data_IF_215585413397
#
_entry.id   IF_215585413397
#
_cell.length_a   1.000
_cell.length_b   1.000
_cell.length_c   1.000
_cell.angle_alpha   90.00
_cell.angle_beta   90.00
_cell.angle_gamma   90.00
#
_symmetry.space_group_name_H-M   'P 1'
#
loop_
_entity.id
_entity.type
_entity.pdbx_description
1 polymer ?
#
# COMPACT_ATOMS: atom_id res chain seq x y z
N UNK A 1 63.29 24.84 9.05
CA UNK A 1 64.11 24.68 7.25
C UNK A 1 63.05 24.29 6.44
N UNK A 2 62.92 25.02 4.64
CA UNK A 2 62.22 25.08 3.77
C UNK A 2 60.60 25.12 3.82
N UNK A 3 60.62 26.26 3.56
CA UNK A 3 58.85 26.47 3.14
C UNK A 3 59.08 25.90 1.75
N UNK A 4 57.86 25.67 1.07
CA UNK A 4 57.58 25.86 -0.49
C UNK A 4 55.98 25.96 -0.53
N UNK A 5 56.26 27.64 -0.92
CA UNK A 5 55.23 28.47 -1.99
C UNK A 5 54.46 27.81 -3.17
N UNK A 6 53.31 27.26 -3.28
CA UNK A 6 53.24 26.99 -4.59
C UNK A 6 51.81 28.35 -5.80
N UNK A 7 51.94 29.33 -5.80
CA UNK A 7 51.30 29.91 -6.40
C UNK A 7 49.39 29.88 -7.18
N UNK A 8 49.08 30.64 -7.32
CA UNK A 8 48.13 30.95 -7.96
C UNK A 8 48.21 30.76 -9.47
N UNK A 9 47.37 30.54 -10.44
CA UNK A 9 46.92 31.04 -11.60
C UNK A 9 45.64 31.12 -11.87
N UNK A 10 45.21 32.49 -12.26
CA UNK A 10 44.23 32.78 -12.78
C UNK A 10 43.87 32.60 -14.07
N UNK A 11 42.72 31.74 -14.65
CA UNK A 11 42.65 32.05 -16.48
C UNK A 11 41.28 32.54 -16.53
N UNK A 12 41.76 33.53 -17.19
CA UNK A 12 40.72 34.62 -18.17
C UNK A 12 39.82 33.97 -19.03
N UNK A 13 38.20 34.77 -18.99
CA UNK A 13 37.34 34.48 -19.17
C UNK A 13 37.79 35.40 -20.89
N UNK A 14 37.75 34.77 -21.96
CA UNK A 14 36.75 35.58 -23.56
C UNK A 14 35.73 35.26 -23.50
N UNK A 15 34.78 36.25 -23.46
CA UNK A 15 33.83 36.74 -24.34
C UNK A 15 33.97 36.73 -25.87
N UNK A 16 32.82 35.65 -26.52
CA UNK A 16 32.76 35.81 -27.80
C UNK A 16 31.42 36.21 -28.17
N UNK A 17 30.39 37.01 -28.44
CA UNK A 17 29.16 37.62 -28.83
C UNK A 17 29.07 37.17 -30.36
N UNK A 18 28.54 35.84 -30.33
CA UNK A 18 28.04 35.74 -32.09
C UNK A 18 26.44 36.30 -32.32
N UNK A 19 26.48 37.08 -33.07
CA UNK A 19 24.68 37.58 -33.50
C UNK A 19 24.71 36.59 -34.41
N UNK A 20 23.08 35.70 -33.90
CA UNK A 20 22.25 35.35 -34.90
C UNK A 20 21.10 35.94 -35.74
N UNK A 21 21.45 36.13 -36.77
CA UNK A 21 20.16 36.44 -37.42
C UNK A 21 18.67 35.61 -37.87
N UNK A 22 17.72 35.90 -37.35
CA UNK A 22 16.37 35.04 -37.05
C UNK A 22 15.60 35.38 -38.78
N UNK A 23 16.08 34.60 -39.76
CA UNK A 23 15.08 34.81 -40.77
C UNK A 23 13.56 35.24 -40.33
N UNK A 24 12.01 35.90 -41.17
CA UNK A 24 11.01 36.00 -40.48
C UNK A 24 10.38 34.84 -40.93
N UNK A 25 9.71 34.63 -39.88
CA UNK A 25 8.30 33.45 -40.54
C UNK A 25 7.45 34.01 -40.90
N UNK A 26 7.26 32.99 -41.94
CA UNK A 26 6.28 32.80 -42.91
C UNK A 26 5.27 32.54 -42.41
N UNK A 27 4.01 33.01 -41.72
CA UNK A 27 2.77 32.51 -41.56
C UNK A 27 2.27 31.19 -42.67
N UNK A 28 2.06 30.36 -42.13
CA UNK A 28 0.94 29.09 -43.00
C UNK A 28 -0.27 28.50 -42.35
N UNK A 29 -0.88 29.46 -42.74
CA UNK A 29 -3.06 29.55 -42.29
C UNK A 29 -3.03 27.63 -43.08
N UNK A 30 -2.70 26.99 -41.65
CA UNK A 30 -3.36 25.48 -41.84
C UNK A 30 -4.92 25.61 -41.31
N UNK A 31 -5.85 25.37 -42.20
CA UNK A 31 -7.07 24.78 -41.67
C UNK A 31 -6.94 23.54 -41.18
N UNK A 32 -6.99 23.74 -39.56
CA UNK A 32 -6.83 22.42 -38.73
C UNK A 32 -9.00 21.64 -38.79
N UNK A 33 -8.68 20.47 -38.97
CA UNK A 33 -10.20 19.81 -39.45
C UNK A 33 -10.39 19.35 -37.79
N UNK A 34 -11.85 19.63 -37.48
CA UNK A 34 -12.51 19.95 -36.12
C UNK A 34 -12.25 18.26 -35.55
N UNK A 35 -11.12 18.35 -34.63
CA UNK A 35 -11.24 17.22 -34.26
C UNK A 35 -12.20 16.71 -33.21
N UNK A 36 -13.13 15.81 -33.65
CA UNK A 36 -14.38 15.70 -33.00
C UNK A 36 -14.38 15.12 -31.44
N UNK A 37 -14.98 16.19 -30.65
CA UNK A 37 -14.49 15.63 -29.00
C UNK A 37 -14.89 14.66 -28.73
N UNK A 38 -14.36 13.65 -28.21
CA UNK A 38 -14.29 13.06 -27.18
C UNK A 38 -14.62 12.88 -26.28
N UNK A 39 -16.16 12.87 -26.41
CA UNK A 39 -17.02 12.31 -25.10
C UNK A 39 -16.72 12.10 -23.82
N UNK A 40 -15.62 12.83 -22.96
CA UNK A 40 -15.32 12.16 -21.55
C UNK A 40 -17.05 11.53 -20.65
N UNK A 41 -16.49 10.25 -21.00
CA UNK A 41 -17.58 9.02 -20.48
C UNK A 41 -17.64 9.99 -18.67
N UNK A 42 -18.52 10.75 -18.51
CA UNK A 42 -18.51 11.27 -16.94
C UNK A 42 -18.12 10.04 -16.10
N UNK A 43 -17.49 9.81 -15.28
CA UNK A 43 -16.92 8.93 -14.10
C UNK A 43 -18.12 8.84 -13.44
N UNK A 44 -18.72 7.95 -13.71
CA UNK A 44 -19.58 7.72 -12.46
C UNK A 44 -18.83 7.35 -11.03
N UNK A 45 -19.69 8.52 -10.46
CA UNK A 45 -19.08 8.99 -8.71
C UNK A 45 -19.14 7.57 -7.81
N UNK A 46 -18.52 7.17 -7.03
CA UNK A 46 -18.85 6.12 -5.50
C UNK A 46 -19.70 7.16 -4.92
N UNK A 47 -20.25 7.24 -4.00
CA UNK A 47 -21.42 8.36 -3.40
C UNK A 47 -20.89 8.29 -1.98
N UNK A 48 -20.23 7.34 -1.66
CA UNK A 48 -20.28 7.29 -0.22
C UNK A 48 -18.84 8.06 0.33
N UNK A 49 -19.34 8.72 1.28
CA UNK A 49 -18.12 9.69 2.23
C UNK A 49 -17.53 8.40 3.25
N UNK A 50 -18.19 7.92 3.83
CA UNK A 50 -18.17 6.66 4.85
C UNK A 50 -18.65 5.73 4.19
N UNK A 51 -18.19 4.14 4.65
CA UNK A 51 -18.41 3.21 4.73
C UNK A 51 -17.74 2.16 5.31
N UNK A 52 -17.86 0.98 6.00
CA UNK A 52 -17.57 0.38 6.80
C UNK A 52 -18.63 -1.15 7.28
N UNK A 53 -17.46 -2.63 7.12
CA UNK A 53 -18.33 -3.58 7.69
C UNK A 53 -17.21 -4.15 8.93
N UNK A 54 -17.95 -4.52 9.26
CA UNK A 54 -17.34 -5.52 11.14
C UNK A 54 -18.25 -6.68 11.08
N UNK A 55 -17.45 -7.97 11.41
CA UNK A 55 -18.11 -8.71 11.92
C UNK A 55 -17.98 -9.14 13.53
N UNK A 56 -19.29 -9.15 14.24
CA UNK A 56 -19.55 -8.78 15.51
C UNK A 56 -19.16 -10.17 16.04
N UNK A 57 -18.93 -10.25 17.66
CA UNK A 57 -18.72 -11.39 18.32
C UNK A 57 -19.25 -13.02 17.83
N UNK A 58 -20.29 -12.74 17.92
CA UNK A 58 -21.39 -14.02 17.54
C UNK A 58 -21.44 -14.07 16.12
N UNK A 59 -20.56 -13.78 15.65
CA UNK A 59 -20.66 -13.76 13.92
C UNK A 59 -21.36 -13.31 12.91
N UNK A 60 -21.94 -12.74 13.27
CA UNK A 60 -23.09 -11.75 12.46
C UNK A 60 -22.01 -10.53 12.10
N UNK A 61 -22.82 -9.74 11.40
CA UNK A 61 -22.09 -8.30 10.58
C UNK A 61 -22.76 -6.98 11.26
N UNK A 62 -21.98 -6.10 11.32
CA UNK A 62 -23.09 -4.81 11.51
C UNK A 62 -22.22 -3.85 10.09
N UNK A 63 -22.52 -3.23 9.02
CA UNK A 63 -22.82 -2.02 8.18
C UNK A 63 -22.92 -0.92 8.61
N UNK A 64 -22.20 0.15 8.36
CA UNK A 64 -22.39 1.79 8.27
C UNK A 64 -21.99 2.24 7.20
N UNK A 65 -22.37 3.51 6.61
CA UNK A 65 -22.17 4.03 5.61
C UNK A 65 -23.00 6.06 5.86
N UNK A 66 -22.46 6.43 5.04
CA UNK A 66 -22.63 7.75 4.92
C UNK A 66 -22.18 8.44 3.24
N UNK A 67 -23.61 8.80 2.36
CA UNK A 67 -24.01 8.79 0.96
C UNK A 67 -24.91 10.19 0.99
N UNK A 68 -24.56 10.50 -0.08
CA UNK A 68 -25.70 11.50 -0.46
C UNK A 68 -27.20 10.89 -1.53
N UNK A 69 -26.97 9.69 -1.66
CA UNK A 69 -28.66 8.81 -2.15
C UNK A 69 -29.44 9.04 -1.09
N UNK A 70 -30.64 9.25 -1.92
CA UNK A 70 -31.46 8.93 -0.96
C UNK A 70 -31.52 7.23 -0.39
N UNK A 71 -31.60 6.39 -0.65
CA UNK A 71 -31.57 5.20 -0.31
C UNK A 71 -30.24 4.14 -0.52
N UNK A 72 -29.62 2.90 -0.01
CA UNK A 72 -28.92 2.22 -0.26
C UNK A 72 -29.41 0.81 0.30
N UNK A 73 -29.13 -0.29 -1.11
CA UNK A 73 -29.73 -1.25 -1.09
C UNK A 73 -28.60 -2.60 -0.70
N UNK A 74 -28.59 -2.99 0.06
CA UNK A 74 -27.54 -3.90 0.62
C UNK A 74 -27.68 -5.68 0.18
N UNK A 75 -26.49 -5.91 -0.42
CA UNK A 75 -26.46 -7.37 -1.19
C UNK A 75 -24.98 -7.85 -0.85
N UNK A 76 -25.28 -9.00 0.33
CA UNK A 76 -24.02 -9.89 0.35
C UNK A 76 -23.76 -10.79 -0.65
N UNK A 77 -22.07 -10.47 -0.73
CA UNK A 77 -21.78 -11.84 -1.86
C UNK A 77 -20.55 -11.90 -1.83
N UNK A 78 -19.86 -13.13 -2.14
CA UNK A 78 -19.03 -14.36 -2.08
C UNK A 78 -17.44 -13.69 -2.92
N UNK A 79 -17.70 -13.16 -3.57
CA UNK A 79 -16.92 -11.89 -4.06
C UNK A 79 -16.80 -10.83 -4.41
N UNK A 80 -15.67 -9.76 -4.39
CA UNK A 80 -15.40 -8.42 -4.84
C UNK A 80 -16.54 -7.78 -5.69
N UNK A 81 -16.16 -8.53 -6.94
CA UNK A 81 -16.70 -8.91 -8.69
C UNK A 81 -18.02 -8.86 -8.69
N UNK A 82 -18.32 -10.20 -7.94
CA UNK A 82 -20.25 -10.37 -7.62
C UNK A 82 -20.91 -9.66 -7.56
N UNK A 83 -21.96 -9.37 -9.14
CA UNK A 83 -23.22 -8.46 -8.76
C UNK A 83 -24.50 -9.01 -8.18
N UNK A 84 -24.53 -10.45 -7.85
CA UNK A 84 -25.81 -10.99 -7.35
C UNK A 84 -25.02 -11.54 -6.25
N UNK A 85 -26.20 -11.81 -5.25
CA UNK A 85 -26.40 -12.65 -3.86
C UNK A 85 -27.45 -12.54 -3.25
N UNK A 86 -27.06 -12.69 -1.77
CA UNK A 86 -28.07 -12.57 -0.57
C UNK A 86 -28.27 -11.39 -0.43
N UNK A 87 -29.75 -10.92 -0.68
CA UNK A 87 -30.27 -10.09 -0.28
C UNK A 87 -30.22 -9.46 1.20
N UNK A 88 -29.63 -8.04 2.01
CA UNK A 88 -29.30 -7.84 3.35
C UNK A 88 -30.71 -6.59 3.54
N UNK A 89 -30.89 -6.01 2.99
CA UNK A 89 -31.80 -4.65 3.07
C UNK A 89 -32.05 -3.60 2.07
N UNK A 90 -32.43 -2.83 2.73
CA UNK A 90 -32.19 -0.72 1.88
C UNK A 90 -33.13 -0.09 3.10
N UNK A 91 -31.47 0.82 3.62
CA UNK A 91 -31.39 1.77 4.70
C UNK A 91 -31.72 3.24 3.56
N UNK A 92 -31.73 4.05 4.13
CA UNK A 92 -31.27 5.39 3.96
C UNK A 92 -29.62 6.04 3.60
N UNK A 93 -29.92 6.72 2.66
CA UNK A 93 -28.23 7.18 2.14
C UNK A 93 -27.38 6.68 3.04
N UNK A 94 -27.63 7.39 4.56
CA UNK A 94 -26.71 7.92 5.86
C UNK A 94 -27.58 6.76 6.73
N UNK A 95 -26.88 5.97 6.57
CA UNK A 95 -27.54 4.40 7.56
C UNK A 95 -26.36 3.25 8.05
N UNK A 96 -27.28 2.43 8.79
CA UNK A 96 -26.82 1.09 8.96
C UNK A 96 -27.20 0.46 9.10
N UNK A 97 -27.22 -1.43 9.12
CA UNK A 97 -27.62 -2.57 8.67
C UNK A 97 -27.00 -3.60 9.95
N UNK A 98 -27.62 -4.95 10.59
CA UNK A 98 -27.11 -5.36 11.12
C UNK A 98 -27.10 -6.93 10.51
N UNK A 99 -26.41 -7.83 10.07
CA UNK A 99 -27.16 -8.74 9.74
C UNK A 99 -26.52 -9.83 10.73
N UNK A 100 -27.57 -10.66 11.36
CA UNK A 100 -27.69 -11.67 12.44
C UNK A 100 -26.88 -12.59 11.90
N UNK A 101 -26.28 -13.37 13.12
CA UNK A 101 -25.29 -14.53 12.79
C UNK A 101 -26.31 -15.67 12.28
N UNK A 102 -25.67 -16.51 11.62
CA UNK A 102 -26.62 -18.01 11.09
C UNK A 102 -27.58 -17.44 10.09
N UNK A 103 -27.57 -15.43 9.86
CA UNK A 103 -28.22 -15.42 8.30
C UNK A 103 -28.24 -15.70 7.34
N UNK A 104 -26.80 -15.11 7.13
CA UNK A 104 -26.14 -15.82 5.60
C UNK A 104 -25.11 -17.11 6.09
N UNK A 105 -25.80 -17.86 4.46
CA UNK A 105 -24.48 -19.30 4.50
C UNK A 105 -23.37 -19.85 5.10
N UNK A 106 -22.67 -20.29 5.30
CA UNK A 106 -20.98 -20.52 5.45
C UNK A 106 -20.37 -20.24 3.88
N UNK A 107 -19.66 -19.37 4.39
CA UNK A 107 -18.35 -18.72 3.23
C UNK A 107 -17.38 -18.72 4.00
N UNK A 108 -15.79 -18.65 3.13
CA UNK A 108 -15.12 -18.17 3.51
C UNK A 108 -14.55 -16.82 4.10
N UNK A 109 -15.41 -15.62 3.15
CA UNK A 109 -15.55 -14.54 3.68
C UNK A 109 -16.94 -13.82 3.13
N UNK A 110 -17.39 -13.14 3.35
CA UNK A 110 -18.54 -11.77 2.96
C UNK A 110 -18.07 -10.42 2.71
N UNK A 111 -18.16 -10.27 1.39
CA UNK A 111 -18.51 -8.83 1.06
C UNK A 111 -19.87 -8.47 1.00
N UNK A 112 -19.80 -6.90 1.16
CA UNK A 112 -20.87 -6.38 1.14
C UNK A 112 -21.36 -5.06 -0.18
N UNK A 113 -21.66 -5.25 -1.00
CA UNK A 113 -22.38 -4.27 -2.17
C UNK A 113 -23.12 -3.27 -1.42
N UNK A 114 -22.56 -2.33 -1.61
CA UNK A 114 -23.64 -0.83 -1.16
C UNK A 114 -23.90 -0.40 -2.71
N UNK A 115 -25.83 -0.94 -2.90
CA UNK A 115 -25.78 -0.05 -4.46
C UNK A 115 -26.67 1.15 -3.79
N UNK A 116 -26.13 2.19 -3.82
CA UNK A 116 -26.83 3.43 -3.83
C UNK A 116 -27.97 3.75 -5.21
N UNK A 117 -29.31 4.63 -4.82
CA UNK A 117 -30.17 4.71 -6.40
C UNK A 117 -29.38 5.46 -6.81
N UNK A 118 -28.66 6.23 -6.63
CA UNK A 118 -27.81 6.68 -7.86
C UNK A 118 -26.15 6.90 -7.15
N UNK A 119 -25.65 7.04 -8.73
CA UNK A 119 -24.42 6.36 -8.49
C UNK A 119 -23.64 5.12 -8.60
N UNK A 120 -21.94 4.89 -8.43
CA UNK A 120 -21.65 3.54 -8.46
C UNK A 120 -21.96 2.78 -7.23
N UNK A 121 -22.07 1.81 -7.29
CA UNK A 121 -21.77 0.96 -5.72
C UNK A 121 -20.40 0.82 -5.61
N UNK A 122 -20.33 0.31 -4.11
CA UNK A 122 -19.26 0.59 -3.58
C UNK A 122 -18.75 -0.78 -2.72
N UNK A 123 -18.02 -1.64 -2.43
CA UNK A 123 -18.05 -3.12 -2.15
C UNK A 123 -17.53 -2.71 -0.73
N UNK A 124 -17.65 -2.97 0.27
CA UNK A 124 -16.98 -3.72 1.56
C UNK A 124 -16.92 -4.66 2.49
N UNK A 125 -15.97 -5.24 2.69
CA UNK A 125 -15.66 -6.04 3.88
C UNK A 125 -15.35 -6.13 5.69
N UNK A 126 -15.38 -6.82 5.95
CA UNK A 126 -14.92 -7.20 7.38
C UNK A 126 -12.92 -6.97 7.04
N UNK A 127 -12.08 -6.47 7.67
CA UNK A 127 -10.31 -6.53 6.94
C UNK A 127 -10.58 -7.57 7.65
N UNK A 128 -10.33 -8.52 8.89
CA UNK A 128 -9.89 -9.41 9.24
C UNK A 128 -10.59 -10.96 8.36
N UNK A 129 -9.32 -11.57 8.06
CA UNK A 129 -10.29 -13.07 7.81
C UNK A 129 -10.29 -14.05 8.41
N UNK A 130 -9.90 -13.36 9.74
CA UNK A 130 -9.53 -14.58 10.63
C UNK A 130 -8.93 -15.60 10.94
N UNK A 131 -7.22 -15.32 10.35
CA UNK A 131 -6.63 -15.98 10.26
C UNK A 131 -5.35 -16.37 11.07
N UNK A 132 -6.02 -17.01 12.24
CA UNK A 132 -5.39 -16.91 13.88
C UNK A 132 -3.67 -17.21 14.12
N UNK A 133 -3.62 -18.20 13.12
CA UNK A 133 -2.06 -18.41 13.29
C UNK A 133 -1.21 -17.66 12.45
N UNK A 134 -1.71 -16.22 11.35
CA UNK A 134 -0.78 -15.51 11.10
C UNK A 134 -1.58 -13.83 11.66
N UNK A 135 -0.83 -13.39 12.68
CA UNK A 135 -0.79 -12.77 13.32
C UNK A 135 -0.98 -11.34 12.57
N UNK A 136 -1.77 -10.48 12.99
CA UNK A 136 -2.07 -8.73 11.97
C UNK A 136 -2.50 -9.32 10.60
N UNK A 137 -3.00 -10.40 10.53
CA UNK A 137 -3.76 -11.11 8.54
C UNK A 137 -4.52 -9.91 8.54
N UNK A 138 -4.44 -8.76 7.64
CA UNK A 138 -6.03 -8.30 7.03
C UNK A 138 -5.83 -7.95 5.81
N UNK A 139 -6.93 -7.52 4.92
CA UNK A 139 -7.25 -6.63 3.91
C UNK A 139 -6.96 -5.25 3.97
N UNK A 140 -6.03 -4.77 3.18
CA UNK A 140 -5.78 -3.21 3.26
C UNK A 140 -6.69 -2.41 2.44
N UNK A 141 -7.45 -3.20 1.57
CA UNK A 141 -8.87 -2.14 1.24
C UNK A 141 -10.02 -1.67 1.94
N UNK A 142 -10.82 -0.66 1.78
CA UNK A 142 -12.02 -0.52 2.28
C UNK A 142 -11.52 1.09 3.19
N UNK A 143 -10.64 2.00 2.33
CA UNK A 143 -10.30 3.30 2.59
C UNK A 143 -10.98 4.14 1.66
N UNK A 144 -11.02 5.32 1.85
CA UNK A 144 -11.31 6.53 1.35
C UNK A 144 -9.76 7.48 1.00
N UNK A 145 -9.85 7.03 -0.43
CA UNK A 145 -8.78 8.55 -1.33
C UNK A 145 -9.27 9.73 -0.84
N UNK A 146 -8.15 10.58 -1.00
CA UNK A 146 -8.70 12.46 -0.52
C UNK A 146 -9.17 12.60 -1.83
N UNK A 147 -9.13 12.03 -3.58
CA UNK A 147 -10.02 12.50 -4.05
C UNK A 147 -11.27 11.63 -4.83
N UNK A 148 -12.05 10.87 -3.50
CA UNK A 148 -12.98 10.64 -3.43
C UNK A 148 -12.87 8.99 -3.96
N UNK A 149 -12.48 8.45 -4.13
CA UNK A 149 -11.79 6.77 -4.78
C UNK A 149 -12.16 5.94 -3.78
N UNK A 150 -11.82 4.69 -3.48
CA UNK A 150 -12.03 4.08 -2.59
C UNK A 150 -10.73 2.80 -3.23
N UNK A 151 -10.07 2.53 -1.96
CA UNK A 151 -9.49 1.32 -2.46
C UNK A 151 -10.23 -0.32 -2.06
N UNK A 152 -10.04 -0.72 -3.36
CA UNK A 152 -10.58 -2.06 -3.40
C UNK A 152 -10.65 -3.31 -2.23
N UNK A 153 -11.52 -3.79 -1.56
CA UNK A 153 -11.06 -4.71 -0.73
C UNK A 153 -10.82 -5.94 -1.37
N UNK A 154 -10.04 -6.79 -1.09
CA UNK A 154 -9.72 -8.56 -1.43
C UNK A 154 -8.99 -9.05 -2.62
N UNK A 155 -7.72 -7.64 -2.75
CA UNK A 155 -6.80 -7.32 -4.00
C UNK A 155 -5.98 -7.80 -3.23
N UNK A 156 -5.32 -6.57 -1.76
CA UNK A 156 -4.18 -7.21 -0.93
C UNK A 156 -4.06 -7.60 0.11
N UNK A 157 -3.76 -8.05 1.15
CA UNK A 157 -3.69 -8.70 2.35
C UNK A 157 -2.42 -8.25 2.97
N UNK A 158 -2.14 -7.86 4.30
CA UNK A 158 -1.07 -7.82 4.89
C UNK A 158 -0.80 -9.03 5.92
N UNK A 159 0.25 -8.86 6.77
CA UNK A 159 0.06 -10.09 7.11
C UNK A 159 1.53 -10.55 8.17
N UNK A 160 1.75 -10.85 9.15
CA UNK A 160 2.67 -11.57 10.07
C UNK A 160 2.77 -12.84 9.37
N UNK A 161 4.21 -13.67 9.78
CA UNK A 161 4.54 -15.13 9.08
C UNK A 161 3.70 -15.81 8.57
N UNK A 162 3.95 -16.45 7.93
CA UNK A 162 2.56 -17.65 7.38
C UNK A 162 3.54 -19.26 7.75
N UNK A 163 4.25 -19.24 8.17
CA UNK A 163 4.76 -20.63 8.99
C UNK A 163 3.79 -21.57 9.23
N UNK A 164 2.63 -21.19 10.19
CA UNK A 164 1.82 -21.60 10.76
C UNK A 164 0.78 -21.98 10.64
N UNK A 165 0.05 -21.88 9.31
CA UNK A 165 -1.65 -21.82 8.76
C UNK A 165 -1.50 -23.15 8.59
N UNK A 166 -3.05 -23.62 9.77
CA UNK A 166 -3.98 -24.70 9.15
C UNK A 166 -4.23 -25.06 7.92
N UNK A 167 -4.41 -26.56 7.65
CA UNK A 167 -4.86 -26.29 6.24
C UNK A 167 -6.45 -25.96 5.69
N UNK A 168 -7.38 -25.21 6.85
CA UNK A 168 -8.32 -24.65 7.13
C UNK A 168 -8.34 -23.06 6.61
N UNK A 169 -6.68 -22.18 7.47
CA UNK A 169 -6.29 -21.23 6.96
C UNK A 169 -5.57 -21.08 5.78
N UNK A 170 -5.23 -22.20 4.83
CA UNK A 170 -5.29 -22.03 3.16
C UNK A 170 -6.03 -21.99 2.82
N UNK A 171 -7.17 -22.87 2.79
CA UNK A 171 -8.57 -22.69 2.12
C UNK A 171 -8.86 -21.67 2.15
N UNK A 172 -9.30 -20.90 3.72
CA UNK A 172 -9.40 -19.42 3.16
C UNK A 172 -8.74 -18.28 2.74
N UNK A 173 -7.18 -18.69 2.30
CA UNK A 173 -6.39 -17.81 1.21
C UNK A 173 -6.88 -18.86 -0.49
N UNK A 174 -6.73 -19.52 -0.31
CA UNK A 174 -7.85 -19.85 -1.92
C UNK A 174 -8.97 -19.48 -1.62
N UNK A 175 -9.92 -19.48 -0.90
CA UNK A 175 -11.23 -18.75 -1.35
C UNK A 175 -10.92 -17.18 -1.43
N UNK A 176 -10.01 -16.54 -1.13
CA UNK A 176 -9.68 -15.30 -1.24
C UNK A 176 -8.98 -15.19 -2.67
N UNK A 177 -8.87 -16.12 -3.19
CA UNK A 177 -8.14 -16.41 -4.47
C UNK A 177 -6.36 -15.70 -4.25
N UNK A 178 -5.81 -15.86 -3.32
CA UNK A 178 -4.65 -15.18 -2.70
C UNK A 178 -3.65 -16.46 -4.05
N UNK A 179 -2.68 -15.71 -4.92
CA UNK A 179 -1.91 -16.32 -5.69
C UNK A 179 -0.91 -15.86 -5.98
N UNK A 180 -0.66 -14.90 -5.28
CA UNK A 180 1.13 -14.30 -4.83
C UNK A 180 1.79 -14.23 -3.26
N UNK A 181 2.48 -14.81 -2.78
CA UNK A 181 3.07 -14.10 -1.75
C UNK A 181 4.52 -13.62 -1.79
N UNK A 182 4.41 -12.25 -1.37
CA UNK A 182 5.61 -10.99 -1.43
C UNK A 182 6.75 -11.29 0.51
N UNK A 183 7.72 -12.27 0.55
CA UNK A 183 7.84 -12.05 2.04
C UNK A 183 9.26 -10.94 1.80
N UNK A 184 8.72 -10.21 3.09
CA UNK A 184 9.85 -9.22 3.36
C UNK A 184 10.79 -9.72 4.24
N UNK A 185 10.86 -10.50 4.51
CA UNK A 185 11.82 -11.34 6.03
C UNK A 185 13.03 -11.38 5.20
N UNK A 186 14.18 -11.23 5.96
CA UNK A 186 15.20 -11.76 5.74
C UNK A 186 15.99 -13.29 5.68
N UNK A 187 17.16 -13.72 5.11
CA UNK A 187 17.14 -15.29 4.35
C UNK A 187 17.03 -16.08 6.00
N UNK A 188 17.87 -15.61 7.12
CA UNK A 188 17.61 -16.68 8.70
C UNK A 188 16.30 -16.77 8.96
N UNK A 189 15.21 -15.67 9.23
CA UNK A 189 14.01 -15.57 9.41
C UNK A 189 13.53 -16.72 8.77
N UNK A 190 13.76 -16.50 7.62
CA UNK A 190 12.74 -17.35 6.30
C UNK A 190 13.31 -18.83 6.55
N UNK A 191 14.61 -19.29 6.54
CA UNK A 191 15.30 -20.53 7.25
C UNK A 191 14.64 -20.86 8.14
N UNK A 192 14.20 -20.36 9.21
CA UNK A 192 13.77 -20.38 10.29
C UNK A 192 12.65 -20.70 10.64
N UNK A 193 11.33 -20.47 9.72
CA UNK A 193 10.47 -20.29 9.67
C UNK A 193 9.90 -20.00 8.29
N UNK A 194 9.89 -21.11 7.66
CA UNK A 194 9.50 -21.55 6.27
C UNK A 194 8.26 -21.13 6.11
N UNK A 195 7.29 -20.42 4.77
CA UNK A 195 6.07 -20.47 5.09
C UNK A 195 5.26 -21.22 4.21
N UNK A 196 4.06 -22.00 4.94
CA UNK A 196 3.38 -23.11 4.72
C UNK A 196 2.32 -22.70 3.90
N UNK A 197 2.18 -22.19 2.26
CA UNK A 197 1.15 -21.63 1.36
C UNK A 197 0.69 -23.13 0.96
N UNK A 198 -0.59 -22.22 0.18
CA UNK A 198 -1.20 -23.57 -0.41
C UNK A 198 -0.90 -23.73 -1.89
N UNK A 199 -1.14 -24.82 -1.91
CA UNK A 199 -0.92 -25.20 -3.31
C UNK A 199 -0.80 -24.38 -5.00
N UNK A 200 -0.31 -23.59 -5.46
CA UNK A 200 -0.77 -22.48 -6.34
C UNK A 200 -0.38 -20.94 -6.26
N UNK A 201 0.21 -21.07 -5.01
CA UNK A 201 0.34 -19.55 -4.68
C UNK A 201 2.00 -19.28 -5.19
N UNK A 202 2.31 -18.34 -5.68
CA UNK A 202 3.65 -17.92 -6.19
C UNK A 202 4.22 -17.55 -4.99
N UNK A 203 5.44 -17.66 -4.81
CA UNK A 203 6.11 -17.31 -3.64
C UNK A 203 7.22 -16.05 -4.31
N UNK A 204 7.46 -15.11 -3.26
CA UNK A 204 8.26 -14.09 -3.96
C UNK A 204 9.18 -13.17 -2.69
N UNK A 205 10.73 -13.36 -2.78
CA UNK A 205 11.50 -12.53 -1.81
C UNK A 205 11.38 -11.16 -1.90
N UNK A 206 11.23 -10.14 -1.28
CA UNK A 206 11.61 -9.12 -1.11
C UNK A 206 12.27 -8.60 -0.03
N UNK A 207 13.19 -9.07 0.51
CA UNK A 207 14.35 -9.19 1.65
C UNK A 207 14.79 -7.53 2.07
N UNK A 208 14.38 -6.92 2.99
CA UNK A 208 14.44 -5.46 3.02
C UNK A 208 15.45 -5.12 3.61
N UNK A 209 16.37 -6.37 4.42
CA UNK A 209 18.00 -6.28 4.70
C UNK A 209 18.56 -6.76 3.71
N UNK A 210 18.39 -7.33 2.45
CA UNK A 210 19.40 -7.91 1.55
C UNK A 210 20.57 -6.77 1.61
N UNK A 211 21.12 -7.67 1.08
CA UNK A 211 22.64 -7.09 0.63
C UNK A 211 23.34 -7.49 -0.60
N UNK A 212 22.27 -7.87 -1.52
CA UNK A 212 22.53 -8.14 -2.57
C UNK A 212 22.80 -6.99 -3.60
N UNK A 213 22.56 -5.73 -3.16
CA UNK A 213 23.14 -4.29 -3.89
C UNK A 213 24.08 -3.56 -2.78
N UNK A 214 24.98 -4.54 -2.42
CA UNK A 214 25.74 -3.79 -1.52
C UNK A 214 25.33 -2.88 0.03
N UNK A 215 26.28 -2.91 0.47
CA UNK A 215 26.00 -2.13 1.79
C UNK A 215 26.05 -0.81 1.52
N UNK A 216 25.08 0.30 1.23
CA UNK A 216 24.75 1.34 0.53
C UNK A 216 23.64 1.75 1.08
N UNK A 217 23.47 3.28 1.35
CA UNK A 217 22.89 4.18 2.08
C UNK A 217 22.62 5.54 0.98
N UNK A 218 21.90 5.92 1.51
CA UNK A 218 21.57 7.40 1.15
C UNK A 218 22.28 8.61 1.84
N UNK A 219 22.62 8.19 3.03
CA UNK A 219 22.95 9.00 3.84
C UNK A 219 24.68 8.91 4.33
N UNK A 220 25.56 9.75 5.11
CA UNK A 220 27.04 9.57 5.03
C UNK A 220 27.05 8.33 6.28
N UNK A 221 28.18 7.50 5.66
CA UNK A 221 28.68 6.16 6.17
C UNK A 221 28.60 6.08 7.62
N UNK A 222 28.76 7.10 8.67
CA UNK A 222 28.72 7.01 10.02
C UNK A 222 27.26 6.69 10.95
N UNK A 223 26.44 7.46 10.40
CA UNK A 223 24.97 7.36 10.52
C UNK A 223 24.22 6.34 10.38
N UNK A 224 24.68 5.28 8.99
CA UNK A 224 24.76 4.67 8.23
C UNK A 224 24.89 3.27 8.86
N UNK A 225 26.39 3.30 9.46
CA UNK A 225 26.50 2.20 10.23
C UNK A 225 25.89 2.00 11.77
N UNK A 226 25.23 2.90 12.37
CA UNK A 226 24.72 2.87 13.67
C UNK A 226 23.21 2.41 13.43
N UNK A 227 22.75 2.78 11.92
CA UNK A 227 21.12 2.61 11.26
C UNK A 227 21.17 1.09 11.17
N UNK A 228 22.43 0.51 10.48
CA UNK A 228 22.44 -1.12 9.85
C UNK A 228 22.86 -1.87 11.49
N UNK A 229 23.46 -1.45 12.14
CA UNK A 229 23.09 -2.19 13.89
C UNK A 229 22.28 -1.85 14.58
N UNK A 230 21.23 -1.04 14.41
CA UNK A 230 19.97 -1.26 14.60
C UNK A 230 18.78 -1.54 13.64
N UNK A 231 19.65 -2.07 12.47
CA UNK A 231 18.45 -3.02 11.73
C UNK A 231 18.34 -4.12 11.98
N UNK A 232 19.49 -4.10 12.58
CA UNK A 232 19.81 -6.24 13.76
C UNK A 232 19.06 -6.01 14.81
N UNK A 233 18.47 -4.90 15.09
CA UNK A 233 17.28 -4.98 15.94
C UNK A 233 16.10 -4.79 15.92
N UNK A 234 15.67 -4.84 14.83
CA UNK A 234 14.03 -5.20 14.21
C UNK A 234 13.43 -5.94 14.96
N UNK A 235 14.03 -6.55 15.22
CA UNK A 235 13.16 -7.79 16.22
C UNK A 235 12.62 -7.59 17.74
N UNK A 236 13.69 -6.27 18.13
CA UNK A 236 13.24 -5.70 19.73
C UNK A 236 12.33 -5.18 19.31
N UNK A 237 11.40 -4.69 20.90
CA UNK A 237 10.81 -4.21 21.39
C UNK A 237 11.11 -2.43 21.65
N UNK A 238 12.02 -1.96 21.60
CA UNK A 238 12.70 -0.75 22.13
C UNK A 238 12.32 0.06 21.42
N UNK A 239 11.89 1.23 22.17
CA UNK A 239 11.25 2.26 21.03
C UNK A 239 12.71 3.18 20.71
N UNK A 240 14.14 3.01 21.48
CA UNK A 240 14.90 3.86 20.66
C UNK A 240 15.19 3.02 19.27
N UNK A 241 15.08 1.51 18.88
CA UNK A 241 15.61 0.56 18.36
C UNK A 241 14.77 0.99 16.99
N UNK A 242 13.35 1.11 17.25
CA UNK A 242 12.14 1.38 16.50
C UNK A 242 12.45 2.78 15.81
N UNK A 243 12.65 3.81 16.31
CA UNK A 243 13.28 4.87 16.19
C UNK A 243 14.42 5.58 15.18
N UNK A 244 15.13 4.15 15.17
CA UNK A 244 16.58 3.84 14.50
C UNK A 244 16.06 3.36 13.29
N UNK A 245 15.64 2.24 13.53
CA UNK A 245 15.14 1.06 11.98
C UNK A 245 13.86 1.41 11.16
N UNK A 246 12.79 2.50 11.50
CA UNK A 246 12.24 2.91 10.10
C UNK A 246 12.79 3.78 9.44
N UNK A 247 13.42 5.02 9.75
CA UNK A 247 14.41 5.47 8.92
C UNK A 247 15.54 4.73 7.86
N UNK A 248 15.44 3.36 8.78
CA UNK A 248 16.61 2.79 7.79
C UNK A 248 15.97 2.12 6.65
N UNK A 249 14.93 1.67 6.88
CA UNK A 249 13.66 1.21 5.48
C UNK A 249 13.75 1.99 4.36
N UNK A 250 13.76 3.79 5.02
CA UNK A 250 14.30 4.71 3.56
C UNK A 250 15.54 4.95 3.25
N UNK A 251 16.60 4.71 3.78
CA UNK A 251 17.54 5.02 3.99
C UNK A 251 18.58 3.73 3.17
N UNK A 252 18.06 2.84 3.67
CA UNK A 252 18.76 1.47 3.22
C UNK A 252 18.96 1.39 1.52
N UNK A 253 19.88 1.26 0.74
CA UNK A 253 19.21 1.12 -0.97
C UNK A 253 19.37 -0.63 -1.22
N UNK A 254 19.04 -1.60 0.16
CA UNK A 254 18.06 -2.97 -0.11
C UNK A 254 17.23 -2.48 -0.09
N UNK A 255 16.44 -1.67 1.08
CA UNK A 255 15.14 -1.89 1.54
C UNK A 255 14.84 -0.82 0.02
N UNK A 256 15.26 0.00 -0.70
CA UNK A 256 14.22 0.53 -1.51
C UNK A 256 14.10 -0.71 -2.62
N UNK A 257 15.08 -1.40 -2.98
CA UNK A 257 15.26 -2.29 -4.14
C UNK A 257 13.77 -3.30 -3.66
N UNK A 258 13.30 -4.07 -2.04
CA UNK A 258 12.83 -4.85 -1.62
C UNK A 258 11.22 -3.87 -1.82
N UNK A 259 10.98 -2.87 -1.41
CA UNK A 259 9.77 -1.87 -1.49
C UNK A 259 9.47 -2.04 -3.16
N UNK A 260 10.41 -1.70 -3.99
CA UNK A 260 10.09 -1.30 -5.17
C UNK A 260 9.89 -2.74 -5.54
N UNK A 261 10.19 -4.26 -5.36
CA UNK A 261 9.86 -5.40 -5.88
C UNK A 261 8.16 -5.78 -5.42
N UNK A 262 7.53 -5.30 -3.93
CA UNK A 262 6.47 -5.49 -3.54
C UNK A 262 5.34 -4.50 -4.47
N UNK A 263 6.14 -2.92 -4.72
CA UNK A 263 4.99 -2.93 -5.16
C UNK A 263 4.70 -3.39 -6.77
N UNK A 264 5.99 -3.41 -7.74
CA UNK A 264 6.01 -4.07 -8.82
C UNK A 264 5.13 -5.16 -8.85
N UNK A 265 4.86 -6.68 -7.96
CA UNK A 265 4.36 -7.21 -7.89
C UNK A 265 2.91 -7.68 -7.20
N UNK A 266 2.71 -6.52 -6.93
CA UNK A 266 1.25 -5.32 -6.45
C UNK A 266 0.58 -5.23 -7.98
N UNK A 267 1.65 -4.66 -8.61
CA UNK A 267 1.18 -3.92 -10.23
C UNK A 267 0.43 -4.84 -11.13
N UNK A 268 1.42 -6.11 -10.92
CA UNK A 268 1.71 -6.84 -12.59
C UNK A 268 0.80 -8.56 -11.89
N UNK A 269 0.42 -8.50 -10.78
CA UNK A 269 -0.46 -9.56 -10.44
C UNK A 269 -2.20 -9.70 -10.82
N UNK A 270 -2.00 -10.10 -12.10
CA UNK A 270 -3.28 -10.10 -12.19
C UNK A 270 -4.37 -11.51 -12.29
N UNK A 271 -3.57 -12.62 -11.73
CA UNK A 271 -4.38 -13.40 -11.40
C UNK A 271 -5.23 -14.39 -10.26
N UNK A 272 -4.91 -12.75 -9.13
CA UNK A 272 -5.85 -12.90 -8.44
C UNK A 272 -5.41 -12.15 -6.83
N UNK A 273 -5.06 -12.02 -5.57
CA UNK A 273 -4.89 -11.12 -4.65
C UNK A 273 -3.63 -11.71 -4.06
N UNK A 274 -2.32 -10.71 -3.65
CA UNK A 274 -1.47 -10.66 -2.95
C UNK A 274 -1.35 -10.59 -1.76
N UNK A 275 -0.25 -11.77 -1.19
CA UNK A 275 -0.77 -11.42 0.30
C UNK A 275 1.10 -10.76 0.45
N UNK A 276 1.11 -9.73 1.66
CA UNK A 276 2.52 -9.53 1.56
C UNK A 276 2.52 -9.65 3.05
N UNK A 277 4.21 -10.04 3.64
CA UNK A 277 4.13 -10.28 5.15
C UNK A 277 5.58 -9.97 5.38
N UNK A 278 6.13 -9.59 7.12
CA UNK A 278 7.17 -10.10 7.76
C UNK A 278 7.25 -11.21 8.70
N UNK A 279 7.86 -10.90 9.68
CA UNK A 279 7.49 -11.72 10.94
C UNK A 279 6.40 -11.64 11.58
N UNK A 280 6.49 -10.33 12.27
CA UNK A 280 5.33 -9.59 13.02
C UNK A 280 4.10 -8.98 11.94
N UNK A 281 4.41 -8.78 11.48
CA UNK A 281 3.56 -7.68 10.03
C UNK A 281 3.01 -6.54 10.83
N UNK A 282 4.14 -6.12 11.15
CA UNK A 282 3.88 -4.54 12.18
C UNK A 282 4.96 -3.30 11.43
N UNK A 283 6.13 -3.77 11.31
CA UNK A 283 7.43 -2.95 10.62
C UNK A 283 7.31 -2.65 9.48
N UNK A 284 8.24 -3.86 8.65
CA UNK A 284 8.31 -3.30 7.33
C UNK A 284 6.86 -3.69 6.65
N UNK A 285 6.26 -4.63 6.82
CA UNK A 285 4.53 -4.69 6.33
C UNK A 285 4.03 -3.31 6.37
N UNK A 286 3.94 -3.05 7.60
CA UNK A 286 3.84 -1.50 8.44
C UNK A 286 3.63 -0.41 7.46
N UNK A 287 5.26 -0.61 7.00
CA UNK A 287 5.89 0.47 6.11
C UNK A 287 5.25 0.18 4.54
N UNK A 288 6.00 -0.75 3.96
CA UNK A 288 5.31 -1.39 2.80
C UNK A 288 3.56 -0.78 2.22
N UNK A 289 2.89 -1.08 3.44
CA UNK A 289 1.46 -0.52 3.69
C UNK A 289 1.06 0.98 3.66
N UNK A 290 1.94 1.46 4.35
CA UNK A 290 2.04 2.81 4.24
C UNK A 290 2.07 3.24 3.12
N UNK A 291 3.29 3.13 2.38
CA UNK A 291 3.62 3.20 1.05
C UNK A 291 2.72 3.32 0.09
N UNK A 292 1.80 1.77 0.13
CA UNK A 292 1.28 2.11 -0.90
C UNK A 292 -0.32 2.42 -0.73
N UNK A 293 -0.67 2.84 0.69
CA UNK A 293 -1.74 3.56 0.60
C UNK A 293 -1.77 4.97 0.67
N UNK A 294 -0.67 5.79 0.61
CA UNK A 294 -0.36 7.26 0.68
C UNK A 294 0.02 6.60 -0.77
N UNK A 295 0.51 6.35 -2.10
CA UNK A 295 0.16 6.64 -3.54
C UNK A 295 -0.83 6.11 -4.58
N UNK A 296 -1.59 5.44 -3.26
CA UNK A 296 -2.87 5.45 -4.14
C UNK A 296 -4.11 6.90 -3.78
N UNK A 297 -3.05 8.01 -2.75
CA UNK A 297 -3.92 9.05 -2.44
C UNK A 297 -4.79 8.86 -1.21
N UNK A 298 -4.81 8.05 -0.34
CA UNK A 298 -5.53 7.71 1.28
C UNK A 298 -4.97 8.71 1.69
N UNK A 299 -5.59 9.79 2.70
CA UNK A 299 -4.96 10.55 3.43
C UNK A 299 -4.17 10.37 4.90
N UNK A 300 -3.04 11.01 4.90
CA UNK A 300 -2.40 10.07 5.98
C UNK A 300 -2.89 10.01 7.52
N UNK A 301 -4.21 10.70 8.21
CA UNK A 301 -4.32 10.58 9.15
C UNK A 301 -5.20 8.69 9.11
N UNK A 302 -5.38 8.37 7.97
CA UNK A 302 -6.09 7.31 7.75
C UNK A 302 -4.71 5.81 7.51
N UNK A 303 -3.72 6.71 6.38
CA UNK A 303 -2.47 5.78 6.77
C UNK A 303 -1.99 5.40 7.93
N UNK A 304 -2.15 6.30 9.40
CA UNK A 304 -1.50 6.62 10.56
C UNK A 304 -2.20 5.60 11.31
N UNK A 305 -3.96 5.93 11.59
CA UNK A 305 -4.42 4.85 12.04
C UNK A 305 -4.06 3.18 11.49
N UNK A 306 -4.47 2.91 9.80
CA UNK A 306 -4.36 1.48 9.37
C UNK A 306 -2.99 1.31 10.29
N UNK A 307 -1.65 2.01 10.12
CA UNK A 307 -0.61 1.08 11.21
C UNK A 307 -0.53 1.14 12.83
N UNK A 308 -1.67 1.91 13.36
CA UNK A 308 -2.07 1.84 14.43
C UNK A 308 -2.36 1.06 14.72
N UNK A 309 -3.42 -0.06 14.37
CA UNK A 309 -4.78 -1.09 14.35
C UNK A 309 -3.53 -1.83 14.30
N UNK A 310 -2.21 -2.34 13.96
CA UNK A 310 -1.44 -3.50 14.31
C UNK A 310 -1.56 -3.56 15.69
N UNK A 311 -2.10 -2.15 16.69
CA UNK A 311 -1.41 -2.86 18.25
C UNK A 311 -3.26 -4.07 18.23
N UNK A 312 -4.43 -3.49 17.72
CA UNK A 312 -5.85 -4.39 18.02
C UNK A 312 -4.89 -5.54 17.78
N UNK A 313 -4.92 -5.83 15.78
CA UNK A 313 -4.78 -7.46 15.39
C UNK A 313 -3.82 -8.11 15.80
N UNK A 314 -2.37 -7.63 16.41
CA UNK A 314 -1.69 -8.15 17.49
C UNK A 314 -2.22 -8.79 18.38
N UNK A 315 -3.10 -8.36 19.30
CA UNK A 315 -3.44 -8.34 20.40
C UNK A 315 -2.82 -7.74 21.71
N UNK A 316 -1.69 -7.02 21.13
CA UNK A 316 -0.63 -6.07 22.03
C UNK A 316 -1.12 -4.17 21.23
N UNK A 317 -1.23 -3.72 22.70
CA UNK A 317 -1.94 -2.57 22.76
C UNK A 317 -0.38 -1.39 22.24
N UNK A 318 0.72 -2.14 22.68
CA UNK A 318 2.35 -1.34 22.25
C UNK A 318 3.12 -2.10 21.13
N UNK A 319 1.81 -2.84 20.15
CA UNK A 319 2.99 -3.22 19.14
C UNK A 319 3.62 -2.31 18.21
N UNK A 320 2.94 -1.30 17.97
CA UNK A 320 3.59 -0.52 17.17
C UNK A 320 3.08 1.15 18.12
N UNK A 321 4.14 2.37 17.63
CA UNK A 321 3.56 3.49 18.10
C UNK A 321 3.80 4.52 17.19
N UNK A 322 3.14 5.82 16.69
CA UNK A 322 2.56 6.13 15.76
C UNK A 322 4.01 7.25 15.46
N UNK A 323 5.32 7.77 16.37
CA UNK A 323 6.70 7.86 16.38
C UNK A 323 7.18 7.51 15.43
N UNK A 324 7.17 6.23 15.13
CA UNK A 324 8.15 5.45 14.64
C UNK A 324 7.95 5.34 13.02
N UNK A 325 6.54 5.52 12.72
CA UNK A 325 6.22 5.26 11.32
C UNK A 325 6.23 6.60 10.99
N UNK A 326 6.11 7.74 11.65
CA UNK A 326 6.48 9.47 11.43
C UNK A 326 8.10 9.54 11.08
N UNK A 327 8.61 8.78 11.78
CA UNK A 327 10.35 8.73 11.77
C UNK A 327 10.44 8.62 10.27
N UNK A 328 10.17 7.42 9.60
CA UNK A 328 10.17 7.23 8.13
C UNK A 328 9.96 7.90 7.50
N UNK A 329 8.63 8.45 7.47
CA UNK A 329 8.20 9.65 6.45
C UNK A 329 8.89 11.22 6.49
N UNK A 330 9.37 11.61 7.93
CA UNK A 330 10.82 12.23 7.86
C UNK A 330 11.94 12.28 7.74
N UNK A 331 12.06 10.83 7.23
CA UNK A 331 13.53 10.10 6.38
C UNK A 331 13.37 10.68 5.18
N UNK A 332 11.93 10.01 4.40
CA UNK A 332 11.48 10.55 3.14
C UNK A 332 11.56 12.03 2.79
N UNK A 333 11.47 12.73 3.64
CA UNK A 333 11.17 14.35 3.20
C UNK A 333 12.52 15.01 3.33
N UNK A 334 13.14 14.76 3.95
CA UNK A 334 14.96 14.43 4.64
C UNK A 334 15.66 14.21 3.19
N UNK A 335 15.64 12.92 2.66
CA UNK A 335 16.33 12.66 1.49
C UNK A 335 15.46 12.78 -0.02
N UNK A 336 14.55 12.86 -0.03
CA UNK A 336 14.20 12.77 -1.78
C UNK A 336 12.88 14.30 -1.35
N UNK A 337 12.50 14.84 -0.13
CA UNK A 337 12.55 16.06 -0.38
C UNK A 337 10.65 15.61 -0.03
N UNK A 338 10.06 15.06 -0.56
CA UNK A 338 8.52 14.65 -0.79
C UNK A 338 8.55 13.36 -1.19
N UNK A 339 7.22 12.75 -1.08
CA UNK A 339 6.72 10.87 -1.31
C UNK A 339 7.07 10.91 -2.80
N UNK A 340 6.60 11.79 -3.61
CA UNK A 340 6.77 11.32 -5.17
C UNK A 340 8.00 11.23 -5.61
N UNK A 341 8.81 12.24 -5.24
CA UNK A 341 9.89 11.89 -5.37
C UNK A 341 10.77 11.00 -4.70
N UNK A 342 10.44 10.40 -3.48
CA UNK A 342 11.06 9.13 -3.17
C UNK A 342 10.30 7.69 -4.10
N UNK A 343 9.25 7.71 -4.08
CA UNK A 343 8.36 6.61 -5.03
C UNK A 343 9.63 6.40 -6.21
N UNK A 344 9.64 7.24 -6.61
CA UNK A 344 9.93 7.73 -8.23
C UNK A 344 11.80 7.46 -8.36
N UNK A 345 12.40 8.05 -7.23
CA UNK A 345 13.94 8.00 -7.39
C UNK A 345 14.34 7.11 -6.33
N UNK A 346 13.82 6.90 -4.98
CA UNK A 346 14.11 6.21 -4.08
C UNK A 346 13.76 4.67 -4.52
N UNK A 347 12.45 4.38 -4.65
CA UNK A 347 11.70 3.22 -4.81
C UNK A 347 12.02 2.67 -6.24
N UNK A 348 12.23 3.69 -7.52
CA UNK A 348 12.76 3.64 -8.94
C UNK A 348 11.33 3.29 -9.74
N UNK A 349 10.22 3.26 -8.75
CA UNK A 349 8.88 2.56 -9.76
C UNK A 349 8.39 3.63 -10.59
N UNK A 350 8.18 3.62 -11.80
CA UNK A 350 7.54 3.99 -12.50
C UNK A 350 6.07 4.73 -12.55
N UNK A 351 6.09 5.64 -13.85
CA UNK A 351 4.60 6.70 -14.17
C UNK A 351 3.69 4.76 -14.31
N UNK A 352 4.00 3.87 -14.86
CA UNK A 352 3.30 2.95 -16.12
C UNK A 352 2.92 2.01 -14.38
N UNK A 353 3.55 1.84 -13.33
CA UNK A 353 3.49 0.73 -12.60
C UNK A 353 2.39 1.81 -11.49
N UNK A 354 2.44 2.52 -11.86
CA UNK A 354 2.06 3.98 -10.57
C UNK A 354 0.31 3.63 -10.79
N UNK A 355 0.18 3.73 -12.00
CA UNK A 355 -1.04 3.90 -13.34
C UNK A 355 -1.54 2.42 -13.23
N UNK A 356 -0.98 1.22 -13.07
CA UNK A 356 -1.44 0.25 -13.11
C UNK A 356 -2.28 -0.39 -11.59
N UNK A 357 -1.23 0.03 -10.58
CA UNK A 357 -1.63 0.19 -9.24
C UNK A 357 -3.12 0.97 -8.95
N UNK A 358 -3.17 2.27 -9.50
CA UNK A 358 -4.39 3.41 -9.13
C UNK A 358 -5.58 2.27 -9.72
N UNK A 359 -4.77 1.88 -11.03
CA UNK A 359 -6.21 1.59 -12.41
C UNK A 359 -6.72 0.15 -11.31
N UNK A 360 -5.88 -1.23 -10.97
CA UNK A 360 -6.35 -2.24 -9.92
C UNK A 360 -6.89 -1.86 -8.99
N UNK A 361 -6.51 -1.09 -8.21
CA UNK A 361 -6.35 -1.17 -6.43
C UNK A 361 -7.69 -0.30 -6.38
N UNK A 362 -8.22 0.88 -7.10
CA UNK A 362 -9.16 2.04 -6.70
C UNK A 362 -10.35 1.75 -7.81
N UNK A 363 -11.49 2.21 -7.06
CA UNK A 363 -12.97 2.21 -8.26
C UNK A 363 -12.32 3.31 -8.85
N UNK A 364 -13.68 3.05 -9.83
CA UNK A 364 -13.45 4.26 -10.79
C UNK A 364 -13.68 5.22 -10.62
#
# INVERSE_FOLDING_TARGET
>A
MRTHRITHAAVLAALLAGTVLVPPAVAASADAPATAGATATARTTVPFTAATARRTADGGHTLSWSSPAGSVTVTAVTSPDATTGVPVGTAPGTGSLTVPAGTLPEAGRWYFRLTPDSGSPLVVADRSLAIASARNFRDIGGYRTADGRWVRSGLVYRSGKLNSLTDEEQQRLVSQRVTLDVDLRNAIERHDAPDRLPAGVKYQVADVASLSHGIRFHDSALMTLAEAIAAGLFSGSSDLGQSIGYPFMVNFVGADYAFHDLLTAVATNDSGATVFHCSAGKDRTGWGTAVLLTLLGVPRETVEADFLASNEYTGNPKAVELSWLRSAFAEVDKLYGDFDTYVRKGLRVDDATVAALRATLLTG
#
